data_IF_057689679773
#
_entry.id   IF_057689679773
#
_cell.length_a   1.000
_cell.length_b   1.000
_cell.length_c   1.000
_cell.angle_alpha   90.00
_cell.angle_beta   90.00
_cell.angle_gamma   90.00
#
_symmetry.space_group_name_H-M   'P 1'
#
loop_
_entity.id
_entity.type
_entity.pdbx_description
1 polymer ?
#
# COMPACT_ATOMS: atom_id res chain seq x y z
N UNK A 1 -6.16 -4.61 23.09
CA UNK A 1 -6.25 -4.51 21.72
C UNK A 1 -5.18 -5.66 21.03
N UNK A 2 -5.89 -7.01 20.50
CA UNK A 2 -5.31 -8.23 20.13
C UNK A 2 -4.67 -7.59 18.71
N UNK A 3 -3.39 -7.64 18.50
CA UNK A 3 -2.25 -7.56 17.58
C UNK A 3 -2.80 -8.45 16.49
N UNK A 4 -3.46 -8.27 15.80
CA UNK A 4 -3.69 -9.05 14.58
C UNK A 4 -2.83 -9.35 13.88
N UNK A 5 -2.40 -10.41 13.10
CA UNK A 5 -0.89 -10.25 12.46
C UNK A 5 -1.53 -10.05 11.04
N UNK A 6 -0.32 -9.18 10.42
CA UNK A 6 -0.20 -8.42 9.23
C UNK A 6 -0.97 -9.03 8.05
N UNK A 7 -1.73 -8.68 7.59
CA UNK A 7 -2.30 -8.87 6.42
C UNK A 7 -1.59 -8.83 4.76
N UNK A 8 -1.86 -9.30 3.97
CA UNK A 8 -0.86 -9.33 2.59
C UNK A 8 -0.93 -8.05 2.36
N UNK A 9 -2.15 -7.43 2.43
CA UNK A 9 -2.33 -5.49 2.15
C UNK A 9 -1.78 -4.99 3.71
N UNK A 10 -1.44 -5.02 4.76
CA UNK A 10 -0.56 -4.16 5.43
C UNK A 10 1.00 -4.40 5.12
N UNK A 11 1.10 -5.92 4.10
CA UNK A 11 3.07 -6.07 3.95
C UNK A 11 2.86 -4.88 2.69
N UNK A 12 1.85 -5.31 1.33
CA UNK A 12 1.94 -4.50 0.07
C UNK A 12 2.58 -3.10 0.58
N UNK A 13 1.50 -2.40 1.73
CA UNK A 13 1.87 -1.26 2.04
C UNK A 13 3.25 -1.21 2.66
N UNK A 14 3.76 -1.80 3.23
CA UNK A 14 4.89 -2.17 4.21
C UNK A 14 6.12 -1.63 2.65
N UNK A 15 5.77 -2.72 1.66
CA UNK A 15 7.25 -2.87 0.46
C UNK A 15 6.61 -1.77 -0.16
N UNK A 16 5.65 -0.93 -0.42
CA UNK A 16 5.30 0.43 -1.53
C UNK A 16 6.21 1.60 -0.30
N UNK A 17 5.92 1.33 0.75
CA UNK A 17 6.91 2.02 1.37
C UNK A 17 7.93 2.02 1.70
N UNK A 18 9.20 1.13 1.94
CA UNK A 18 10.05 0.86 1.61
C UNK A 18 10.98 0.98 0.59
N UNK A 19 10.25 1.13 -0.69
CA UNK A 19 10.32 1.40 -2.13
C UNK A 19 10.58 2.98 -2.49
N UNK A 20 9.38 3.26 -1.38
CA UNK A 20 9.14 4.91 -1.67
C UNK A 20 8.80 5.55 -0.26
N UNK A 21 9.88 5.65 0.60
CA UNK A 21 10.18 6.26 1.46
C UNK A 21 9.83 7.73 1.47
N UNK A 22 8.39 7.99 3.01
CA UNK A 22 8.33 9.56 2.97
C UNK A 22 9.71 10.39 3.39
N UNK A 23 9.48 11.54 2.86
CA UNK A 23 10.26 12.28 3.10
C UNK A 23 10.54 12.62 4.48
N UNK A 24 12.05 12.73 4.99
CA UNK A 24 12.18 12.46 6.84
C UNK A 24 12.18 11.50 7.58
N UNK A 25 11.52 10.00 6.47
CA UNK A 25 11.93 8.59 7.17
C UNK A 25 13.28 8.37 6.99
N UNK A 26 13.16 7.61 8.55
CA UNK A 26 14.88 7.15 8.82
C UNK A 26 14.33 5.19 8.41
N UNK A 27 13.31 4.94 7.37
CA UNK A 27 12.92 3.66 6.71
C UNK A 27 14.38 3.49 6.04
N UNK A 28 15.07 2.39 5.68
CA UNK A 28 16.05 1.95 4.68
C UNK A 28 15.33 1.64 3.32
N UNK A 29 15.40 2.29 2.74
CA UNK A 29 15.22 2.33 1.28
C UNK A 29 15.65 1.19 0.93
N UNK A 30 14.40 0.11 -0.10
CA UNK A 30 14.77 -1.21 -0.53
C UNK A 30 14.10 -1.31 -2.20
N UNK A 31 14.93 -2.01 -2.81
CA UNK A 31 14.29 -2.24 -4.16
C UNK A 31 13.37 -3.30 -3.67
N UNK A 32 11.52 -3.40 -4.73
CA UNK A 32 10.81 -4.26 -4.72
C UNK A 32 10.83 -5.52 -4.01
N UNK A 33 12.03 -6.06 -4.86
CA UNK A 33 11.98 -7.40 -4.60
C UNK A 33 12.65 -7.95 -3.04
N UNK A 34 13.69 -7.34 -2.41
CA UNK A 34 13.94 -7.22 -1.06
C UNK A 34 13.67 -6.48 -0.01
N UNK A 35 12.09 -5.48 -0.74
CA UNK A 35 11.49 -5.29 0.68
C UNK A 35 10.24 -6.26 0.68
N UNK A 36 9.85 -6.72 -0.38
CA UNK A 36 8.77 -7.99 -0.13
C UNK A 36 9.23 -9.52 0.59
N UNK A 37 10.90 -9.50 0.42
CA UNK A 37 11.39 -10.56 0.86
C UNK A 37 11.35 -10.36 2.54
N UNK A 38 12.06 -9.66 2.70
CA UNK A 38 12.21 -8.76 4.47
C UNK A 38 10.39 -8.89 4.98
N UNK A 39 9.97 -8.01 4.41
CA UNK A 39 8.58 -7.94 4.87
C UNK A 39 7.65 -9.10 5.07
N UNK A 40 7.63 -9.98 4.04
CA UNK A 40 6.76 -11.26 4.36
C UNK A 40 7.35 -12.49 5.39
N UNK A 41 8.31 -12.52 5.40
CA UNK A 41 9.40 -13.47 6.08
C UNK A 41 8.92 -12.77 7.74
N UNK A 42 8.84 -11.39 7.70
CA UNK A 42 8.89 -10.71 9.00
C UNK A 42 7.39 -11.09 9.37
N UNK A 43 6.23 -10.86 8.71
CA UNK A 43 5.18 -11.00 8.90
C UNK A 43 4.97 -12.43 9.03
N UNK A 44 5.77 -13.23 8.40
CA UNK A 44 5.45 -15.03 8.48
C UNK A 44 3.85 -15.12 7.43
N UNK A 45 4.30 -14.73 6.66
CA UNK A 45 2.56 -14.46 5.49
C UNK A 45 3.05 -16.12 4.61
N UNK A 46 2.08 -16.51 4.29
CA UNK A 46 2.15 -17.84 3.56
C UNK A 46 2.51 -17.79 2.41
N UNK A 47 2.73 -18.56 1.45
CA UNK A 47 3.29 -18.27 -0.24
C UNK A 47 2.04 -17.73 -0.32
N UNK A 48 0.79 -18.23 -0.50
CA UNK A 48 -0.33 -17.50 -1.08
C UNK A 48 -0.73 -15.81 -0.88
N UNK A 49 -0.64 -15.24 0.66
CA UNK A 49 -0.54 -14.13 0.88
C UNK A 49 0.82 -13.52 0.23
N UNK A 50 1.89 -13.81 0.14
CA UNK A 50 3.02 -13.50 -0.15
C UNK A 50 2.98 -13.33 -1.65
N UNK A 51 2.17 -14.18 -2.77
CA UNK A 51 1.85 -14.38 -4.02
C UNK A 51 1.05 -12.64 -3.94
N UNK A 52 -0.17 -12.83 -3.45
CA UNK A 52 -1.10 -11.86 -2.97
C UNK A 52 -0.50 -10.12 -2.72
N UNK A 53 0.60 -10.44 -1.79
CA UNK A 53 1.14 -8.96 -1.45
C UNK A 53 2.29 -8.37 -2.56
N UNK A 54 2.46 -9.67 -2.84
CA UNK A 54 3.66 -9.23 -4.22
C UNK A 54 2.81 -8.34 -5.38
N UNK A 55 1.56 -9.09 -5.96
CA UNK A 55 0.80 -8.67 -6.77
C UNK A 55 0.14 -7.13 -6.81
N UNK A 56 -0.07 -6.81 -5.83
CA UNK A 56 -0.73 -5.69 -5.08
C UNK A 56 0.24 -4.76 -4.94
N UNK A 57 1.57 -4.96 -4.46
CA UNK A 57 2.88 -3.89 -4.36
C UNK A 57 2.96 -3.09 -5.42
N UNK A 58 3.72 -4.21 -6.37
CA UNK A 58 4.25 -4.47 -7.54
C UNK A 58 3.58 -3.73 -8.74
N UNK A 59 2.29 -4.55 -8.55
CA UNK A 59 1.05 -3.34 -9.21
C UNK A 59 1.32 -1.99 -9.21
N UNK A 60 0.88 -1.53 -8.10
CA UNK A 60 0.57 -0.14 -7.48
C UNK A 60 2.39 0.44 -7.72
N UNK A 61 3.66 -0.01 -7.89
CA UNK A 61 4.64 0.38 -7.97
C UNK A 61 4.98 0.83 -9.73
N UNK A 62 4.46 -0.33 -10.02
CA UNK A 62 4.59 -0.13 -11.64
C UNK A 62 3.48 0.29 -12.52
N UNK A 63 2.59 0.87 -11.53
CA UNK A 63 0.82 1.72 -12.20
C UNK A 63 1.20 2.60 -11.24
N UNK A 64 1.85 3.65 -10.67
CA UNK A 64 1.86 3.91 -9.64
C UNK A 64 1.30 5.82 -10.50
N UNK A 65 2.13 6.08 -11.74
CA UNK A 65 1.43 7.20 -12.66
C UNK A 65 0.00 7.08 -13.10
N UNK A 66 -0.16 5.83 -13.43
CA UNK A 66 -1.61 5.48 -13.84
C UNK A 66 -2.96 5.83 -12.62
N UNK A 67 -2.39 5.26 -11.57
CA UNK A 67 -3.20 5.10 -10.73
C UNK A 67 -3.22 6.45 -9.82
N UNK A 68 -2.22 7.63 -9.94
CA UNK A 68 -2.07 8.91 -9.50
C UNK A 68 -3.15 9.48 -10.77
N UNK A 69 -3.20 9.65 -12.04
CA UNK A 69 -4.07 9.93 -12.73
C UNK A 69 -5.14 9.40 -12.36
N UNK A 70 -5.84 8.33 -11.77
CA UNK A 70 -7.22 8.37 -11.48
C UNK A 70 -7.64 8.91 -9.87
N UNK A 71 -6.71 8.96 -9.43
CA UNK A 71 -6.97 9.62 -7.89
C UNK A 71 -7.09 11.19 -7.98
N UNK A 72 -6.43 11.85 -9.45
CA UNK A 72 -6.47 13.24 -9.34
C UNK A 72 -7.28 14.07 -9.18
N UNK A 73 -8.68 13.51 -9.96
CA UNK A 73 -9.66 14.11 -9.50
C UNK A 73 -10.57 13.97 -8.29
N UNK A 74 -9.62 13.40 -7.45
CA UNK A 74 -10.43 13.32 -5.82
C UNK A 74 -9.46 13.65 -5.01
N UNK A 75 -8.34 14.20 -5.54
CA UNK A 75 -7.40 14.61 -4.69
C UNK A 75 -6.95 16.34 -4.46
N UNK A 76 -8.19 16.78 -5.23
CA UNK A 76 -8.07 18.30 -5.61
C UNK A 76 -7.80 19.44 -4.16
N UNK A 77 -7.81 18.77 -3.18
CA UNK A 77 -7.43 19.37 -1.98
C UNK A 77 -5.95 18.95 -1.12
N UNK A 78 -5.62 17.60 -1.43
CA UNK A 78 -4.37 17.19 -0.88
C UNK A 78 -2.85 17.59 -1.33
N UNK A 79 -3.18 18.33 -2.42
CA UNK A 79 -1.32 18.95 -2.86
C UNK A 79 -0.55 19.35 -1.98
N UNK A 80 -1.09 20.32 -0.49
CA UNK A 80 -0.46 20.97 0.32
C UNK A 80 0.23 20.16 1.25
N UNK A 81 -0.66 18.95 1.32
CA UNK A 81 -0.06 18.02 2.64
C UNK A 81 1.10 16.68 1.87
N UNK A 82 1.89 16.89 0.98
CA UNK A 82 2.75 16.23 0.74
C UNK A 82 3.60 15.61 1.46
N UNK A 83 4.11 16.22 2.30
CA UNK A 83 5.25 16.24 3.27
C UNK A 83 4.78 15.51 4.61
N UNK A 84 3.42 15.79 4.90
CA UNK A 84 2.94 15.31 6.19
C UNK A 84 2.89 13.75 5.85
N UNK A 85 3.26 12.83 6.96
CA UNK A 85 3.60 11.64 7.17
C UNK A 85 2.64 10.94 6.93
N UNK A 86 1.40 11.34 7.10
CA UNK A 86 -0.23 10.84 7.49
C UNK A 86 -0.61 10.76 5.91
N UNK A 87 -1.00 11.94 5.26
CA UNK A 87 -1.04 11.99 3.83
C UNK A 87 -0.65 11.13 3.18
N UNK A 88 0.81 10.86 3.17
CA UNK A 88 1.56 10.14 2.44
C UNK A 88 1.07 8.44 2.76
N UNK A 89 1.11 8.56 3.84
CA UNK A 89 0.38 6.72 3.67
C UNK A 89 -1.02 6.48 3.29
N UNK A 90 -1.70 7.84 3.60
CA UNK A 90 -3.31 7.50 3.07
C UNK A 90 -3.05 7.40 1.45
N UNK A 91 -2.19 8.38 0.91
CA UNK A 91 -2.17 8.12 -0.94
C UNK A 91 -1.72 6.63 -0.85
N UNK A 92 -0.35 6.29 -0.46
CA UNK A 92 0.04 4.66 -1.22
C UNK A 92 -1.21 3.42 -0.70
N UNK A 93 -2.04 3.91 0.33
CA UNK A 93 -3.04 2.98 0.61
C UNK A 93 -4.47 3.20 -0.40
N UNK A 94 -4.64 4.47 -0.90
CA UNK A 94 -5.23 4.84 -1.71
C UNK A 94 -4.94 4.03 -3.67
N UNK A 95 -3.50 4.14 -3.70
CA UNK A 95 -3.13 3.83 -4.69
C UNK A 95 -3.30 1.94 -4.91
N UNK A 96 -2.82 1.43 -3.73
CA UNK A 96 -2.98 -0.28 -3.49
C UNK A 96 -4.70 -0.21 -3.86
N UNK A 97 -5.34 0.29 -3.07
CA UNK A 97 -7.00 0.29 -3.13
C UNK A 97 -7.58 -0.03 -4.87
N UNK A 98 -7.01 1.39 -5.25
CA UNK A 98 -7.18 1.90 -7.45
C UNK A 98 -6.75 0.63 -7.48
N UNK A 99 -5.00 -0.06 -7.57
CA UNK A 99 -4.99 -1.26 -8.02
C UNK A 99 -5.52 -2.11 -8.16
N UNK A 100 -6.34 -2.66 -7.16
CA UNK A 100 -6.94 -3.90 -6.50
C UNK A 100 -8.08 -3.87 -7.21
N UNK A 101 -9.19 -2.70 -7.11
CA UNK A 101 -10.03 -2.22 -7.84
C UNK A 101 -10.22 -2.82 -8.97
N UNK A 102 -9.30 -2.14 -10.15
CA UNK A 102 -8.96 -1.66 -11.39
C UNK A 102 -8.45 -2.81 -12.25
N UNK A 103 -7.48 -3.84 -11.33
CA UNK A 103 -6.69 -4.57 -12.33
C UNK A 103 -6.76 -5.63 -11.52
N UNK A 104 -7.54 -6.24 -10.51
CA UNK A 104 -7.38 -7.63 -9.98
C UNK A 104 -8.96 -8.26 -10.14
N UNK A 105 -9.63 -9.41 -9.74
CA UNK A 105 -10.56 -9.77 -9.62
C UNK A 105 -11.20 -9.72 -8.51
N UNK A 106 -11.03 -9.00 -7.08
CA UNK A 106 -11.55 -9.16 -6.02
C UNK A 106 -12.92 -8.57 -5.60
N UNK A 107 -13.43 -8.81 -4.55
CA UNK A 107 -15.08 -8.22 -4.45
C UNK A 107 -14.52 -6.72 -4.19
N UNK A 108 -15.45 -5.49 -5.27
CA UNK A 108 -15.34 -4.09 -4.84
C UNK A 108 -15.56 -3.98 -3.51
N UNK A 109 -16.67 -4.89 -2.80
CA UNK A 109 -17.05 -3.95 -1.43
C UNK A 109 -15.99 -4.34 -0.25
N UNK A 110 -15.81 -5.87 -0.41
CA UNK A 110 -14.83 -6.45 0.29
C UNK A 110 -13.52 -5.26 0.00
N UNK A 111 -13.19 -5.21 -1.09
CA UNK A 111 -11.53 -4.34 -1.25
C UNK A 111 -12.05 -2.87 -0.82
N UNK A 112 -12.88 -2.21 -1.04
CA UNK A 112 -12.87 -0.87 -0.24
C UNK A 112 -12.93 -1.10 1.18
N UNK A 113 -13.59 -2.22 1.86
CA UNK A 113 -13.90 -2.40 3.26
C UNK A 113 -12.30 -2.33 3.98
N UNK A 114 -11.31 -3.10 3.40
CA UNK A 114 -10.18 -3.54 3.61
C UNK A 114 -9.42 -2.15 4.14
N UNK A 115 -9.32 -1.73 2.66
CA UNK A 115 -8.61 -0.31 2.80
C UNK A 115 -9.26 0.69 3.34
N UNK A 116 -10.48 0.73 3.68
CA UNK A 116 -10.93 1.76 4.54
C UNK A 116 -10.43 1.51 6.30
N UNK A 117 -10.65 -0.12 6.56
CA UNK A 117 -9.91 -0.24 7.65
C UNK A 117 -8.19 0.05 7.65
N UNK A 118 -7.53 -0.34 6.31
CA UNK A 118 -6.26 0.15 6.64
C UNK A 118 -5.93 1.59 6.79
N UNK A 119 -6.47 2.42 5.93
CA UNK A 119 -6.72 3.67 6.33
C UNK A 119 -6.82 4.27 7.85
N UNK A 120 -7.73 3.62 8.44
CA UNK A 120 -7.63 4.30 10.06
C UNK A 120 -7.02 3.68 11.12
N UNK A 121 -6.30 2.58 10.40
CA UNK A 121 -4.96 1.86 11.05
C UNK A 121 -4.01 2.75 10.98
N UNK A 122 -3.75 3.35 10.10
CA UNK A 122 -2.23 4.04 9.47
C UNK A 122 -2.57 5.50 9.27
N UNK A 123 -3.48 5.85 9.17
CA UNK A 123 -4.03 7.51 8.85
C UNK A 123 -3.55 8.27 9.71
#
# INVERSE_FOLDING_TARGET
MSSARPSARDVALAVVRDVFPPAGSRAIERGAQAALDYRSRKASLSARDTAFAAELAYGAIKMRRTLDWYLAPFLSSFDSAQDDKKASVVREILRLGVYELAYTRADEHATVFEFVNLAKRYG
#
